data_IF_010686336155
#
_entry.id   IF_010686336155
#
_cell.length_a   1.000
_cell.length_b   1.000
_cell.length_c   1.000
_cell.angle_alpha   90.00
_cell.angle_beta   90.00
_cell.angle_gamma   90.00
#
_symmetry.space_group_name_H-M   'P 1'
#
loop_
_entity.id
_entity.type
_entity.pdbx_description
1 polymer ?
#
# COMPACT_ATOMS: atom_id res chain seq x y z
N UNK A 1 12.41 10.78 -6.01
CA UNK A 1 12.91 10.13 -7.55
C UNK A 1 12.19 8.67 -7.51
N UNK A 2 10.85 8.61 -7.40
CA UNK A 2 10.46 7.64 -7.24
C UNK A 2 8.99 7.41 -8.32
N UNK A 3 8.49 7.69 -8.78
CA UNK A 3 7.20 7.82 -9.84
C UNK A 3 6.56 6.25 -9.86
N UNK A 4 8.00 5.28 -10.31
CA UNK A 4 7.39 4.34 -10.60
C UNK A 4 7.27 3.17 -8.92
N UNK A 5 7.90 3.56 -7.74
CA UNK A 5 7.37 2.90 -6.60
C UNK A 5 5.86 3.61 -6.20
N UNK A 6 5.53 4.61 -6.30
CA UNK A 6 4.30 5.50 -6.12
C UNK A 6 3.11 4.81 -7.09
N UNK A 7 3.52 4.19 -8.27
CA UNK A 7 2.42 3.76 -9.09
C UNK A 7 2.69 2.30 -8.99
N UNK A 8 3.63 1.15 -8.24
CA UNK A 8 3.46 0.23 -7.91
C UNK A 8 2.37 0.28 -6.38
N UNK A 9 2.95 1.18 -5.76
CA UNK A 9 1.75 1.12 -4.50
C UNK A 9 0.76 1.57 -4.89
N UNK A 10 -0.08 2.69 -6.27
CA UNK A 10 -1.32 2.30 -6.54
C UNK A 10 -1.84 1.29 -6.60
N UNK A 11 -1.33 0.29 -7.59
CA UNK A 11 -1.18 -0.91 -8.33
C UNK A 11 -1.74 -1.97 -7.29
N UNK A 12 -1.19 -2.37 -6.25
CA UNK A 12 -0.86 -2.86 -4.96
C UNK A 12 -2.12 -2.47 -4.28
N UNK A 13 -2.65 -1.47 -3.71
CA UNK A 13 -3.56 -0.82 -3.19
C UNK A 13 -4.85 -1.53 -4.19
N UNK A 14 -4.96 -1.63 -5.48
CA UNK A 14 -5.48 -1.76 -6.30
C UNK A 14 -6.17 -3.14 -6.12
N UNK A 15 -4.87 -4.13 -6.02
CA UNK A 15 -5.44 -5.71 -5.78
C UNK A 15 -5.78 -5.36 -4.56
N UNK A 16 -5.49 -4.71 -3.69
CA UNK A 16 -6.63 -5.04 -2.13
C UNK A 16 -8.12 -4.86 -2.61
N UNK A 17 -8.14 -3.96 -3.02
CA UNK A 17 -9.40 -3.85 -2.77
C UNK A 17 -10.34 -4.42 -4.18
N UNK A 18 -9.97 -4.68 -5.41
CA UNK A 18 -10.31 -5.18 -6.77
C UNK A 18 -11.14 -6.80 -6.07
N UNK A 19 -10.08 -7.57 -5.67
CA UNK A 19 -10.74 -9.00 -5.35
C UNK A 19 -11.83 -8.51 -4.51
N UNK A 20 -12.05 -8.07 -3.45
CA UNK A 20 -12.83 -7.52 -2.11
C UNK A 20 -13.84 -7.61 -2.79
N UNK A 21 -14.19 -6.27 -4.22
CA UNK A 21 -14.93 -6.20 -4.71
C UNK A 21 -15.67 -7.53 -5.62
N UNK A 22 -14.86 -8.27 -5.91
CA UNK A 22 -14.94 -9.26 -6.75
C UNK A 22 -15.70 -10.53 -6.04
N UNK A 23 -15.31 -10.69 -4.85
CA UNK A 23 -16.00 -11.06 -3.88
C UNK A 23 -17.55 -11.27 -3.71
N UNK A 24 -18.17 -9.67 -3.77
CA UNK A 24 -19.26 -9.05 -3.43
C UNK A 24 -20.14 -9.81 -4.71
N UNK A 25 -19.41 -9.95 -5.63
CA UNK A 25 -19.93 -10.31 -7.12
C UNK A 25 -20.23 -11.88 -7.43
N UNK A 26 -19.37 -12.41 -6.29
CA UNK A 26 -19.58 -14.09 -6.23
C UNK A 26 -18.66 -14.55 -7.23
N UNK A 27 -17.35 -13.55 -7.58
CA UNK A 27 -16.65 -14.49 -8.88
C UNK A 27 -15.67 -15.27 -8.92
N UNK A 28 -15.22 -15.02 -7.30
CA UNK A 28 -14.03 -15.41 -6.96
C UNK A 28 -13.96 -15.79 -5.21
N UNK A 29 -13.89 -16.63 -5.48
CA UNK A 29 -13.84 -17.08 -3.85
C UNK A 29 -12.66 -16.94 -2.91
N UNK A 30 -13.21 -16.99 -1.41
CA UNK A 30 -13.01 -16.14 -0.30
C UNK A 30 -11.40 -16.53 -0.24
N UNK A 31 -10.83 -17.99 -0.30
CA UNK A 31 -9.73 -18.13 -0.37
C UNK A 31 -8.93 -17.54 -1.25
N UNK A 32 -9.05 -17.17 -2.78
CA UNK A 32 -8.62 -16.60 -3.92
C UNK A 32 -8.45 -14.90 -2.87
N UNK A 33 -9.31 -14.30 -2.51
CA UNK A 33 -9.58 -13.43 -2.05
C UNK A 33 -8.29 -13.13 -1.09
N UNK A 34 -8.04 -14.06 -0.30
CA UNK A 34 -7.40 -14.01 1.01
C UNK A 34 -6.02 -13.94 0.45
N UNK A 35 -5.47 -14.63 -0.23
CA UNK A 35 -4.37 -14.53 -0.92
C UNK A 35 -3.69 -13.28 -1.51
N UNK A 36 -5.00 -13.26 -2.60
CA UNK A 36 -4.39 -11.87 -3.14
C UNK A 36 -4.38 -10.03 -2.67
N UNK A 37 -5.62 -10.35 -1.15
CA UNK A 37 -5.24 -9.13 -0.54
C UNK A 37 -4.00 -9.18 0.35
N UNK A 38 -3.23 -10.43 0.60
CA UNK A 38 -2.30 -10.27 1.57
C UNK A 38 -1.16 -10.07 1.23
N UNK A 39 -0.89 -10.88 -0.27
CA UNK A 39 0.27 -10.39 -1.10
C UNK A 39 0.19 -8.77 -1.51
N UNK A 40 -0.74 -8.67 -1.76
CA UNK A 40 -1.61 -7.13 -2.16
C UNK A 40 -0.78 -5.46 -1.35
N UNK A 41 -1.08 -6.65 -0.05
CA UNK A 41 -0.98 -5.92 1.29
C UNK A 41 0.53 -5.44 1.44
N UNK A 42 1.29 -7.03 1.37
CA UNK A 42 2.47 -6.90 1.76
C UNK A 42 3.40 -6.13 0.54
N UNK A 43 3.54 -6.50 -0.99
CA UNK A 43 3.40 -5.27 -1.59
C UNK A 43 3.51 -3.89 -1.62
N UNK A 44 2.51 -3.48 -0.85
CA UNK A 44 2.13 -2.17 -0.68
C UNK A 44 2.45 -1.66 0.50
N UNK A 45 2.77 -2.53 1.31
CA UNK A 45 3.80 -1.74 2.43
C UNK A 45 5.06 -1.95 2.38
N UNK A 46 5.77 -2.38 1.30
CA UNK A 46 7.09 -2.76 0.59
C UNK A 46 7.11 -1.32 -0.04
N UNK A 47 6.47 -1.07 -0.89
CA UNK A 47 6.57 -0.13 -1.87
C UNK A 47 6.37 0.96 -1.36
N UNK A 48 5.20 1.69 -0.23
CA UNK A 48 4.68 2.83 -0.31
C UNK A 48 6.15 3.90 0.71
N UNK A 49 6.64 3.11 1.40
CA UNK A 49 7.56 4.10 2.81
C UNK A 49 8.69 4.20 1.40
N UNK A 50 9.11 3.40 0.27
CA UNK A 50 9.80 3.87 -0.88
C UNK A 50 9.78 5.56 -1.69
N UNK A 51 8.27 6.20 -1.24
CA UNK A 51 7.75 7.17 -2.22
C UNK A 51 7.26 8.24 -1.11
N UNK A 52 6.86 7.49 -0.25
CA UNK A 52 6.22 8.61 0.93
C UNK A 52 7.12 9.16 1.98
N UNK A 53 8.22 8.39 2.20
CA UNK A 53 9.68 9.21 2.84
C UNK A 53 9.63 11.05 2.78
N UNK A 54 8.99 10.86 3.89
CA UNK A 54 8.83 12.58 4.00
C UNK A 54 10.25 12.64 4.51
N UNK A 55 10.76 13.91 4.15
CA UNK A 55 11.70 14.92 5.18
C UNK A 55 11.29 15.20 6.56
N UNK A 56 11.51 14.85 7.64
CA UNK A 56 11.53 15.22 8.57
C UNK A 56 11.96 16.35 8.83
N UNK A 57 10.57 17.01 8.82
CA UNK A 57 10.97 18.64 9.67
C UNK A 57 11.55 18.62 11.12
N UNK A 58 12.79 19.58 10.81
CA UNK A 58 14.02 19.93 12.11
C UNK A 58 13.08 19.35 13.51
N UNK A 59 13.40 18.20 14.00
CA UNK A 59 12.91 17.78 15.27
C UNK A 59 13.32 18.48 15.95
N UNK A 60 12.27 18.75 16.88
CA UNK A 60 11.89 19.70 18.07
C UNK A 60 12.51 19.63 19.04
N UNK A 61 13.75 19.10 19.37
CA UNK A 61 14.84 19.06 19.79
C UNK A 61 15.76 20.20 20.02
N UNK A 62 15.09 21.19 18.86
CA UNK A 62 15.87 22.62 19.03
C UNK A 62 14.89 24.42 19.63
N UNK A 63 14.18 23.63 20.56
CA UNK A 63 13.61 24.51 20.88
C UNK A 63 14.02 24.73 22.48
N UNK A 64 14.84 24.78 22.53
CA UNK A 64 15.34 25.69 23.88
C UNK A 64 14.65 25.98 24.84
N UNK A 65 14.51 25.55 25.58
CA UNK A 65 13.42 25.98 26.62
C UNK A 65 13.39 26.42 28.23
#
# INVERSE_FOLDING_TARGET
MSNIAKVVSLIALGLVIVPSLLLFVGIVGLNTVKLVALVGTIGWFASTPMWMSRELLVDASEVEV
#
